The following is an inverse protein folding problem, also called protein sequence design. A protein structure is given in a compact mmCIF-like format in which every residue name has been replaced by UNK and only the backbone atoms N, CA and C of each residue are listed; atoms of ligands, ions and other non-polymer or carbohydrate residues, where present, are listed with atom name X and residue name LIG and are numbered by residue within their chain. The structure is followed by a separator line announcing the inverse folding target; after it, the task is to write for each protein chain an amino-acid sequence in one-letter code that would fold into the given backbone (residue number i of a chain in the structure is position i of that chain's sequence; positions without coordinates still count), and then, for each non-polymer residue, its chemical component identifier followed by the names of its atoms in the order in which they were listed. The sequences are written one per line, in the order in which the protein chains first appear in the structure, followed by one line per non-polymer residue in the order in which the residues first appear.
data_IF_852016730494
#
_entry.id   IF_852016730494
#
_cell.length_a   1.000
_cell.length_b   1.000
_cell.length_c   1.000
_cell.angle_alpha   90.00
_cell.angle_beta   90.00
_cell.angle_gamma   90.00
#
_symmetry.space_group_name_H-M   'P 1'
#
loop_
_entity.id
_entity.type
_entity.pdbx_description
1 polymer ?
#
# COMPACT_ATOMS: atom_id res chain seq x y z
N UNK A 1 -6.89 7.03 -4.80
CA UNK A 1 -6.61 6.66 -3.37
C UNK A 1 -7.60 7.54 -2.51
N UNK A 2 -8.34 7.08 -1.45
CA UNK A 2 -8.66 8.46 -0.58
C UNK A 2 -7.33 8.28 0.55
N UNK A 3 -7.61 9.58 1.39
CA UNK A 3 -7.01 9.98 2.62
C UNK A 3 -6.13 8.84 3.07
N UNK A 4 -7.31 8.29 4.22
CA UNK A 4 -6.88 6.96 4.84
C UNK A 4 -5.74 5.91 4.32
N UNK A 5 -5.86 5.33 2.87
CA UNK A 5 -5.46 4.56 1.97
C UNK A 5 -3.63 5.42 1.53
N UNK A 6 -3.65 6.43 1.53
CA UNK A 6 -2.52 7.58 1.20
C UNK A 6 -1.38 7.22 2.50
N UNK A 7 -2.28 7.27 3.67
CA UNK A 7 -1.67 6.88 4.66
C UNK A 7 -1.01 5.89 4.98
N UNK A 8 -1.71 4.77 4.84
CA UNK A 8 -1.16 3.49 4.67
C UNK A 8 0.07 3.25 3.54
N UNK A 9 -0.23 3.50 2.45
CA UNK A 9 0.93 3.69 1.53
C UNK A 9 1.74 4.28 1.81
N UNK A 10 1.50 5.88 2.56
CA UNK A 10 3.19 6.22 2.77
C UNK A 10 3.92 5.54 3.58
N UNK A 11 2.99 4.93 4.67
CA UNK A 11 3.99 4.01 5.62
C UNK A 11 4.97 2.66 5.16
N UNK A 12 4.40 2.14 4.60
CA UNK A 12 4.48 1.11 3.27
C UNK A 12 5.98 2.01 2.90
N UNK A 13 5.70 2.80 2.45
CA UNK A 13 7.20 3.57 1.48
C UNK A 13 7.88 3.80 2.37
N UNK A 14 7.75 4.38 3.63
CA UNK A 14 8.66 4.91 4.95
C UNK A 14 9.16 4.16 5.79
N UNK A 15 8.20 2.88 6.00
CA UNK A 15 8.96 1.66 7.09
C UNK A 15 9.19 0.78 6.11
N UNK A 16 9.22 0.32 5.79
CA UNK A 16 8.58 -0.85 4.80
C UNK A 16 10.42 -1.00 4.80
N UNK A 17 10.70 -2.88 4.06
CA UNK A 17 11.85 -3.09 3.34
C UNK A 17 11.79 -2.79 2.47
N UNK A 18 12.83 -3.28 1.02
CA UNK A 18 12.64 -3.03 -0.35
C UNK A 18 11.44 -3.58 -1.00
N UNK A 19 11.07 -4.67 -0.62
CA UNK A 19 9.58 -5.49 -1.21
C UNK A 19 8.29 -4.11 -0.70
N UNK A 20 8.31 -3.65 0.39
CA UNK A 20 7.11 -2.96 0.82
C UNK A 20 7.22 -1.57 0.07
N UNK A 21 8.49 -0.85 0.21
CA UNK A 21 8.36 0.61 -0.87
C UNK A 21 8.66 0.36 -2.14
N UNK A 22 8.65 -1.19 -2.60
CA UNK A 22 8.19 -1.32 -4.07
C UNK A 22 6.87 -1.58 -4.10
N UNK A 23 6.18 -2.30 -3.25
CA UNK A 23 4.93 -2.00 -3.13
C UNK A 23 4.33 -1.21 -3.05
N UNK A 24 4.70 -0.19 -2.31
CA UNK A 24 4.06 1.40 -1.98
C UNK A 24 4.14 2.46 -3.67
N UNK A 25 5.38 2.20 -4.14
CA UNK A 25 5.52 2.61 -5.64
C UNK A 25 4.19 2.11 -6.43
N UNK A 26 4.08 0.96 -6.37
CA UNK A 26 2.44 0.58 -7.14
C UNK A 26 1.62 1.23 -6.72
N UNK A 27 1.29 0.93 -5.52
CA UNK A 27 0.11 1.45 -5.55
C UNK A 27 -0.13 2.97 -5.72
N UNK A 28 0.90 3.99 -5.97
CA UNK A 28 0.77 5.44 -6.20
C UNK A 28 0.54 5.05 -7.73
N UNK A 29 0.63 4.44 -8.33
CA UNK A 29 0.42 4.50 -10.02
C UNK A 29 -0.83 3.87 -10.08
N UNK A 30 -1.51 2.88 -9.64
CA UNK A 30 -2.90 2.23 -10.10
C UNK A 30 -3.73 3.02 -9.62
N UNK A 31 -4.61 2.79 -11.09
CA UNK A 31 -6.23 3.34 -10.71
C UNK A 31 -6.72 2.52 -9.72
N UNK A 32 -7.77 3.29 -9.46
CA UNK A 32 -8.90 2.41 -8.20
C UNK A 32 -8.99 0.81 -8.77
N UNK A 33 -9.58 0.40 -9.84
CA UNK A 33 -9.82 -0.67 -10.13
C UNK A 33 -8.50 -1.74 -9.39
N UNK A 34 -7.41 -1.43 -10.32
CA UNK A 34 -6.03 -1.80 -10.26
C UNK A 34 -5.69 -2.12 -8.76
N UNK A 35 -5.69 -1.32 -8.12
CA UNK A 35 -5.31 -0.84 -6.57
C UNK A 35 -6.62 -2.17 -5.99
N UNK A 36 -7.65 -2.02 -6.41
CA UNK A 36 -8.52 -3.12 -5.44
C UNK A 36 -7.90 -4.33 -5.28
N UNK A 37 -7.20 -5.11 -6.70
CA UNK A 37 -6.86 -5.97 -7.23
C UNK A 37 -5.34 -6.25 -6.04
N UNK A 38 -4.74 -5.45 -6.30
CA UNK A 38 -3.07 -5.09 -5.69
C UNK A 38 -3.61 -5.65 -4.48
N UNK A 39 -4.51 -5.24 -3.44
CA UNK A 39 -4.58 -4.59 -2.40
C UNK A 39 -4.92 -6.49 -1.65
N UNK A 40 -5.96 -6.45 -2.64
CA UNK A 40 -6.66 -8.36 -2.24
C UNK A 40 -5.47 -9.56 -2.23
N UNK A 41 -4.17 -9.20 -2.89
CA UNK A 41 -3.33 -9.75 -2.97
C UNK A 41 -2.22 -10.23 -1.99
N UNK A 42 -2.34 -8.86 -1.16
CA UNK A 42 -1.58 -8.66 -0.22
C UNK A 42 -2.19 -8.06 1.03
N UNK A 43 -3.29 -8.83 1.73
CA UNK A 43 -4.01 -8.49 2.76
C UNK A 43 -3.11 -8.18 4.03
N UNK A 44 -2.11 -8.95 4.14
CA UNK A 44 -1.13 -8.85 5.32
C UNK A 44 -0.54 -7.83 5.45
N UNK A 45 0.17 -6.83 4.31
CA UNK A 45 0.84 -5.73 4.40
C UNK A 45 -0.05 -4.61 4.17
N UNK A 46 -1.18 -4.86 3.67
CA UNK A 46 -2.40 -3.82 4.16
C UNK A 46 -2.82 -3.29 5.84
N UNK A 47 -2.68 -5.16 6.18
CA UNK A 47 -3.04 -4.50 7.94
C UNK A 47 -1.22 -4.31 8.84
N UNK A 48 -0.72 -4.97 8.46
CA UNK A 48 0.80 -4.15 8.80
C UNK A 48 0.44 -3.17 8.89
N UNK A 49 0.89 -2.11 8.00
CA UNK A 49 0.47 -1.10 7.45
C UNK A 49 -0.26 -0.03 8.13
N UNK A 50 -1.47 -0.15 8.38
CA UNK A 50 -2.71 0.28 8.75
C UNK A 50 -2.52 0.15 10.34
N UNK A 51 -1.88 -0.58 11.32
CA UNK A 51 -1.92 -1.04 12.48
C UNK A 51 -1.15 -0.09 13.02
N UNK A 52 0.44 0.58 12.13
CA UNK A 52 1.42 1.49 12.39
C UNK A 52 1.14 2.89 12.88
#
# INVERSE_FOLDING_TARGET
MNEEQIIIVDKMAKYGGSFAKTLAECFYRLDGNNFRKLRAVFPEYWKEYSEK
#
